data_IF_720076539396
#
_entry.id   IF_720076539396
#
_cell.length_a   1.000
_cell.length_b   1.000
_cell.length_c   1.000
_cell.angle_alpha   90.00
_cell.angle_beta   90.00
_cell.angle_gamma   90.00
#
_symmetry.space_group_name_H-M   'P 1'
#
loop_
_entity.id
_entity.type
_entity.pdbx_description
1 polymer ?
#
# COMPACT_ATOMS: atom_id res chain seq x y z
N UNK A 1 22.95 12.41 16.87
CA UNK A 1 22.58 13.46 16.03
C UNK A 1 23.55 13.79 15.25
N UNK A 2 24.93 13.38 15.22
CA UNK A 2 25.95 13.80 14.82
C UNK A 2 26.25 12.35 13.50
N UNK A 3 26.30 11.94 13.91
CA UNK A 3 26.37 10.15 12.99
C UNK A 3 25.50 10.89 11.96
N UNK A 4 24.44 10.55 11.59
CA UNK A 4 23.57 11.04 10.73
C UNK A 4 23.71 12.09 9.94
N UNK A 5 24.63 13.23 9.98
CA UNK A 5 24.82 14.45 9.09
C UNK A 5 25.78 13.70 8.62
N UNK A 6 27.51 13.08 9.34
CA UNK A 6 28.01 12.23 8.49
C UNK A 6 28.15 11.62 7.34
N UNK A 7 26.70 10.79 7.42
CA UNK A 7 26.41 9.94 6.52
C UNK A 7 26.22 10.45 5.23
N UNK A 8 25.55 12.33 5.63
CA UNK A 8 24.68 12.51 4.48
C UNK A 8 25.69 13.89 3.81
N UNK A 9 27.09 13.67 4.17
CA UNK A 9 28.22 14.54 3.75
C UNK A 9 28.38 13.73 2.37
N UNK A 10 28.34 14.18 1.00
CA UNK A 10 28.79 14.21 0.13
C UNK A 10 30.40 14.20 -0.14
N UNK A 11 30.84 13.73 -1.44
CA UNK A 11 31.96 13.65 -2.02
C UNK A 11 32.84 15.40 -1.82
N UNK A 12 31.72 16.07 -1.99
CA UNK A 12 32.20 17.57 -1.95
C UNK A 12 32.54 18.12 -0.85
N UNK A 13 31.76 17.16 0.07
CA UNK A 13 31.84 17.77 1.61
C UNK A 13 30.87 18.63 2.21
N UNK A 14 30.03 18.58 1.21
CA UNK A 14 28.62 19.44 1.66
C UNK A 14 27.92 18.76 2.04
N UNK A 15 26.77 18.65 2.52
CA UNK A 15 25.65 18.19 3.26
C UNK A 15 24.56 18.31 2.09
N UNK A 16 24.29 17.03 1.67
CA UNK A 16 22.74 16.83 0.58
C UNK A 16 21.83 17.10 1.25
N UNK A 17 21.11 17.96 0.05
CA UNK A 17 19.55 18.69 0.29
C UNK A 17 19.00 17.65 1.00
N UNK A 18 17.98 18.29 2.04
CA UNK A 18 16.93 17.50 3.17
C UNK A 18 15.79 17.29 1.98
N UNK A 19 15.21 16.04 1.84
CA UNK A 19 14.13 15.80 1.00
C UNK A 19 12.99 15.22 1.55
N UNK A 20 13.38 15.49 2.84
CA UNK A 20 11.85 15.24 4.08
C UNK A 20 10.88 16.13 3.35
N UNK A 21 9.20 16.01 3.17
CA UNK A 21 8.41 16.66 2.50
C UNK A 21 8.23 16.62 1.32
N UNK A 22 9.43 16.64 0.55
CA UNK A 22 9.35 16.71 -0.98
C UNK A 22 9.61 15.63 -1.36
N UNK A 23 8.05 15.28 -1.71
CA UNK A 23 7.53 14.36 -3.10
C UNK A 23 8.23 14.58 -4.21
N UNK A 24 8.97 13.83 -4.81
CA UNK A 24 9.03 13.99 -6.12
C UNK A 24 7.47 13.65 -6.56
N UNK A 25 7.15 14.30 -8.03
CA UNK A 25 5.87 14.09 -8.66
C UNK A 25 6.15 12.10 -8.47
N UNK A 26 5.78 11.88 -7.97
CA UNK A 26 5.28 9.66 -8.02
C UNK A 26 4.13 9.46 -9.27
N UNK A 27 5.05 9.59 -10.52
CA UNK A 27 4.43 8.92 -11.73
C UNK A 27 2.88 8.54 -11.07
N UNK A 28 1.95 8.96 -11.29
CA UNK A 28 0.42 8.68 -11.23
C UNK A 28 0.55 7.76 -11.93
N UNK A 29 -0.18 6.53 -11.21
CA UNK A 29 -0.37 5.19 -11.69
C UNK A 29 -1.78 5.23 -12.66
N UNK A 30 -2.04 4.58 -13.57
CA UNK A 30 -3.10 4.93 -14.76
C UNK A 30 -4.29 4.56 -13.76
N UNK A 31 -5.25 5.12 -14.07
CA UNK A 31 -6.56 4.76 -13.31
C UNK A 31 -6.79 3.22 -13.00
N UNK A 32 -6.97 2.82 -14.54
CA UNK A 32 -7.27 1.00 -15.14
C UNK A 32 -6.92 -0.01 -14.25
N UNK A 33 -5.16 0.35 -14.45
CA UNK A 33 -4.42 -0.41 -12.99
C UNK A 33 -5.23 -0.19 -11.77
N UNK A 34 -5.28 1.24 -11.41
CA UNK A 34 -5.76 0.81 -9.66
C UNK A 34 -7.17 0.41 -9.71
N UNK A 35 -8.25 0.31 -11.33
CA UNK A 35 -9.99 -0.45 -11.18
C UNK A 35 -9.40 -2.19 -11.12
N UNK A 36 -8.62 -2.36 -12.11
CA UNK A 36 -8.05 -4.12 -11.98
C UNK A 36 -8.30 -4.53 -10.70
N UNK A 37 -7.18 -3.90 -9.71
CA UNK A 37 -6.74 -4.20 -8.20
C UNK A 37 -7.94 -4.03 -7.38
N UNK A 38 -8.87 -3.08 -7.67
CA UNK A 38 -10.12 -2.77 -6.51
C UNK A 38 -11.21 -3.55 -7.08
N UNK A 39 -11.21 -3.98 -8.55
CA UNK A 39 -12.17 -5.31 -8.53
C UNK A 39 -11.72 -6.26 -7.98
N UNK A 40 -10.27 -6.80 -8.11
CA UNK A 40 -10.30 -8.25 -7.49
C UNK A 40 -10.22 -8.35 -5.87
N UNK A 41 -9.93 -7.03 -5.62
CA UNK A 41 -10.63 -6.84 -3.80
C UNK A 41 -12.16 -7.28 -3.85
N UNK A 42 -12.43 -6.37 -4.34
CA UNK A 42 -14.09 -6.39 -4.46
C UNK A 42 -14.75 -7.68 -4.44
N UNK A 43 -13.94 -8.88 -5.40
CA UNK A 43 -14.66 -10.30 -5.57
C UNK A 43 -14.74 -10.89 -4.17
N UNK A 44 -13.82 -10.95 -3.54
CA UNK A 44 -13.75 -11.35 -2.08
C UNK A 44 -14.87 -11.30 -1.22
N UNK A 45 -15.34 -12.33 -0.46
CA UNK A 45 -16.58 -12.45 0.84
C UNK A 45 -15.73 -11.32 1.63
N UNK A 46 -16.57 -10.34 2.58
CA UNK A 46 -16.41 -9.88 3.32
C UNK A 46 -17.55 -10.45 4.45
N UNK A 47 -16.80 -10.44 5.58
CA UNK A 47 -17.64 -10.26 7.19
C UNK A 47 -17.92 -9.40 8.02
N UNK A 48 -18.76 -9.31 8.82
CA UNK A 48 -19.17 -7.81 9.26
C UNK A 48 -18.69 -8.45 11.02
N UNK A 49 -18.27 -7.17 11.45
CA UNK A 49 -17.47 -7.85 12.92
C UNK A 49 -18.39 -8.41 13.84
N UNK A 50 -18.08 -8.87 14.24
CA UNK A 50 -18.62 -9.51 15.45
C UNK A 50 -19.15 -9.19 16.56
N UNK A 51 -18.36 -7.84 16.40
CA UNK A 51 -18.39 -6.83 17.92
C UNK A 51 -19.08 -5.23 17.21
N UNK A 52 -19.31 -5.41 16.59
CA UNK A 52 -20.03 -4.39 15.89
C UNK A 52 -20.67 -3.92 16.33
N UNK A 53 -20.48 -2.53 17.25
CA UNK A 53 -22.03 -1.31 17.91
C UNK A 53 -22.87 -0.92 16.64
N UNK A 54 -24.20 -1.21 17.16
CA UNK A 54 -25.62 -1.23 16.25
C UNK A 54 -25.24 -0.05 15.43
N UNK A 55 -24.04 1.54 15.55
CA UNK A 55 -24.40 2.12 14.72
C UNK A 55 -23.58 2.12 13.59
N UNK A 56 -22.68 1.12 13.00
CA UNK A 56 -21.60 0.95 12.09
C UNK A 56 -21.40 -0.54 11.48
N UNK A 57 -21.55 -0.32 10.15
CA UNK A 57 -21.98 -1.12 9.24
C UNK A 57 -20.61 -1.28 8.62
N UNK A 58 -19.65 -1.82 9.40
CA UNK A 58 -18.17 -2.02 9.00
C UNK A 58 -17.87 -3.49 8.08
N UNK A 59 -17.19 -3.61 7.34
CA UNK A 59 -17.12 -4.97 6.60
C UNK A 59 -15.87 -5.16 7.01
N UNK A 60 -15.06 -6.43 6.87
CA UNK A 60 -13.63 -7.13 7.03
C UNK A 60 -13.51 -7.66 6.35
N UNK A 61 -12.42 -8.13 5.72
CA UNK A 61 -11.87 -9.60 5.00
C UNK A 61 -11.80 -11.20 6.39
N UNK A 62 -11.98 -12.34 6.03
CA UNK A 62 -11.91 -12.91 7.02
C UNK A 62 -10.49 -13.30 7.49
N UNK A 63 -10.33 -13.42 8.67
CA UNK A 63 -8.73 -13.19 9.85
C UNK A 63 -7.97 -14.77 8.20
N UNK A 64 -8.19 -15.32 7.37
CA UNK A 64 -7.44 -16.11 7.05
C UNK A 64 -6.88 -15.59 5.31
N UNK A 65 -7.46 -14.36 5.36
CA UNK A 65 -7.55 -13.87 4.15
C UNK A 65 -6.30 -12.41 4.91
N UNK A 66 -5.06 -12.56 4.29
CA UNK A 66 -3.85 -11.59 4.54
C UNK A 66 -3.76 -11.03 3.09
N UNK A 67 -3.16 -9.97 3.43
CA UNK A 67 -2.54 -8.66 2.51
C UNK A 67 -1.65 -10.07 1.02
N UNK A 68 -0.72 -10.80 1.97
CA UNK A 68 0.68 -11.41 1.06
C UNK A 68 -0.59 -12.58 0.24
N UNK A 69 -1.38 -13.26 0.83
CA UNK A 69 -2.53 -13.92 -0.02
C UNK A 69 -3.62 -13.44 -1.66
N UNK A 70 -3.98 -12.12 -1.00
CA UNK A 70 -4.60 -11.29 -1.78
C UNK A 70 -3.35 -11.02 -2.64
N UNK A 71 -2.62 -10.48 -2.89
CA UNK A 71 -1.49 -10.44 -3.96
C UNK A 71 -1.27 -12.10 -4.50
N UNK A 72 -1.11 -13.17 -3.91
CA UNK A 72 -0.51 -14.27 -4.60
C UNK A 72 -1.99 -14.55 -5.55
N UNK A 73 -3.28 -14.57 -4.70
CA UNK A 73 -4.32 -14.58 -5.98
C UNK A 73 -4.61 -13.45 -6.76
N UNK A 74 -4.02 -12.63 -6.80
CA UNK A 74 -3.79 -11.27 -7.64
C UNK A 74 -3.29 -11.80 -8.85
N UNK A 75 -1.94 -12.14 -8.53
CA UNK A 75 -1.15 -12.82 -9.99
C UNK A 75 -1.51 -13.77 -10.47
N UNK A 76 -2.68 -15.14 -9.77
CA UNK A 76 -3.19 -15.90 -10.71
C UNK A 76 -4.46 -15.14 -11.19
N UNK A 77 -5.26 -14.25 -10.72
CA UNK A 77 -6.54 -13.32 -11.35
C UNK A 77 -5.28 -12.55 -12.85
N UNK A 78 -4.72 -12.43 -12.61
CA UNK A 78 -3.37 -12.04 -14.15
C UNK A 78 -3.34 -12.83 -15.38
N UNK A 79 -2.84 -14.02 -14.39
CA UNK A 79 -2.68 -15.19 -15.38
C UNK A 79 -4.04 -15.75 -16.43
N UNK A 80 -5.04 -15.86 -15.80
CA UNK A 80 -6.34 -16.89 -16.36
C UNK A 80 -6.78 -14.95 -17.27
N UNK A 81 -6.52 -14.11 -17.24
CA UNK A 81 -6.69 -13.01 -17.99
C UNK A 81 -5.99 -12.77 -18.91
#
# INVERSE_FOLDING_TARGET
MIQTVFAKIGSSGVVMEDRRGKACKNSKLDDSIKDTVRNHINSFKTIESHYCRKTTERKYFPPTLNISKMFLLYQEYCQDN
#
